data_IF_029076694735
#
_entry.id   IF_029076694735
#
_cell.length_a   1.000
_cell.length_b   1.000
_cell.length_c   1.000
_cell.angle_alpha   90.00
_cell.angle_beta   90.00
_cell.angle_gamma   90.00
#
_symmetry.space_group_name_H-M   'P 1'
#
loop_
_entity.id
_entity.type
_entity.pdbx_description
1 polymer ?
#
# COMPACT_ATOMS: atom_id res chain seq x y z
N UNK A 1 -1.33 29.96 -2.76
CA UNK A 1 -2.58 28.98 -3.23
C UNK A 1 -2.62 28.08 -1.41
N UNK A 2 -4.09 28.09 -1.09
CA UNK A 2 -4.12 27.86 0.51
C UNK A 2 -4.25 26.45 0.48
N UNK A 3 -3.54 25.90 1.18
CA UNK A 3 -3.11 24.18 1.61
C UNK A 3 -1.57 24.42 2.72
N UNK A 4 -1.96 23.80 3.41
CA UNK A 4 -0.55 24.02 4.89
C UNK A 4 0.30 22.73 4.22
N UNK A 5 0.19 22.27 3.07
CA UNK A 5 1.32 20.94 2.52
C UNK A 5 0.84 19.81 3.43
N UNK A 6 -0.65 19.50 3.71
CA UNK A 6 -0.68 17.94 4.30
C UNK A 6 -2.18 17.78 3.73
N UNK A 7 -1.77 16.51 3.94
CA UNK A 7 -3.38 15.51 3.48
C UNK A 7 -2.90 14.31 4.42
N UNK A 8 -4.71 14.36 4.62
CA UNK A 8 -5.36 13.12 5.61
C UNK A 8 -5.67 12.47 4.74
N UNK A 9 -5.08 11.25 4.99
CA UNK A 9 -5.42 9.33 4.95
C UNK A 9 -5.77 8.75 5.57
N UNK A 10 -7.16 8.31 4.99
CA UNK A 10 -8.13 7.10 5.62
C UNK A 10 -7.22 5.82 5.38
N UNK A 11 -6.91 5.07 6.78
CA UNK A 11 -6.63 3.75 6.60
C UNK A 11 -6.95 2.68 7.63
N UNK A 12 -7.68 1.75 7.09
CA UNK A 12 -7.89 0.74 8.11
C UNK A 12 -6.88 -0.56 8.84
N UNK A 13 -6.16 0.07 10.12
CA UNK A 13 -5.77 -0.97 10.49
C UNK A 13 -5.93 -2.39 11.51
N UNK A 14 -5.75 -3.57 10.61
CA UNK A 14 -5.82 -4.81 10.70
C UNK A 14 -5.51 -5.19 12.29
N UNK A 15 -4.69 -4.45 12.86
CA UNK A 15 -4.34 -4.97 14.61
C UNK A 15 -5.34 -4.45 15.36
N UNK A 16 -5.83 -3.44 15.21
CA UNK A 16 -6.79 -2.08 15.74
C UNK A 16 -8.07 -3.04 15.73
N UNK A 17 -8.22 -3.44 14.24
CA UNK A 17 -9.36 -3.63 13.69
C UNK A 17 -10.74 -2.59 13.46
N UNK A 18 -9.79 -1.07 13.24
CA UNK A 18 -10.47 0.21 13.03
C UNK A 18 -9.82 1.09 12.08
N UNK A 19 -10.52 1.78 11.60
CA UNK A 19 -10.21 2.78 10.63
C UNK A 19 -9.00 3.81 11.49
N UNK A 20 -7.97 4.19 10.35
CA UNK A 20 -7.20 5.74 11.55
C UNK A 20 -6.92 6.35 10.61
N UNK A 21 -7.08 7.93 11.14
CA UNK A 21 -6.72 9.09 9.84
C UNK A 21 -5.18 9.08 10.07
N UNK A 22 -4.51 9.33 8.73
CA UNK A 22 -2.97 9.63 9.04
C UNK A 22 -2.12 10.66 7.95
N UNK A 23 -1.91 11.67 9.14
CA UNK A 23 -1.27 13.02 8.27
C UNK A 23 -0.23 12.56 8.08
N UNK A 24 -0.11 13.54 6.38
CA UNK A 24 1.16 13.52 5.86
C UNK A 24 1.13 14.53 4.91
N UNK A 25 2.79 14.95 5.12
CA UNK A 25 3.22 15.89 4.05
C UNK A 25 3.59 15.99 2.50
N UNK A 26 3.77 16.51 2.20
CA UNK A 26 3.86 16.39 0.55
C UNK A 26 5.61 16.04 0.20
N UNK A 27 6.69 16.11 1.30
CA UNK A 27 7.44 15.69 0.61
C UNK A 27 7.77 14.00 0.71
N UNK A 28 8.55 14.49 -0.42
CA UNK A 28 8.30 12.65 -1.11
C UNK A 28 10.01 12.02 -1.33
N UNK A 29 10.28 11.17 -0.67
CA UNK A 29 12.02 10.78 -1.30
C UNK A 29 11.90 10.62 -2.59
N UNK A 30 12.89 11.39 -3.23
CA UNK A 30 13.00 11.00 -5.11
C UNK A 30 14.94 10.77 -4.74
N UNK A 31 15.15 9.93 -6.03
CA UNK A 31 16.52 10.39 -6.26
C UNK A 31 17.66 11.30 -6.06
N UNK A 32 18.64 11.77 -6.28
CA UNK A 32 19.41 13.06 -6.14
C UNK A 32 19.33 13.58 -7.66
N UNK A 33 19.01 15.03 -7.61
CA UNK A 33 18.64 15.80 -8.54
C UNK A 33 20.52 15.54 -9.30
N UNK A 34 20.64 15.93 -10.56
CA UNK A 34 21.62 16.25 -11.40
C UNK A 34 21.41 17.16 -12.33
N UNK A 35 22.34 18.04 -13.21
CA UNK A 35 22.04 18.92 -13.86
C UNK A 35 21.39 18.89 -15.18
N UNK A 36 21.08 17.10 -15.41
CA UNK A 36 21.13 16.54 -16.86
C UNK A 36 19.28 16.07 -16.34
N UNK A 37 19.06 15.92 -15.21
CA UNK A 37 17.60 15.85 -14.70
C UNK A 37 16.47 16.67 -15.21
N UNK A 38 15.49 16.51 -15.63
CA UNK A 38 15.11 17.49 -16.25
C UNK A 38 13.46 17.42 -15.27
N UNK A 39 13.18 15.97 -14.66
CA UNK A 39 11.77 16.03 -13.77
C UNK A 39 12.61 15.43 -12.46
N UNK A 40 11.76 15.61 -11.20
CA UNK A 40 12.20 14.64 -9.79
C UNK A 40 11.36 12.70 -10.43
N UNK A 41 12.62 12.10 -9.52
CA UNK A 41 12.19 10.66 -9.84
C UNK A 41 12.30 10.10 -8.36
N UNK A 42 10.87 9.78 -8.14
CA UNK A 42 10.48 9.21 -6.42
C UNK A 42 10.88 7.43 -6.69
N UNK A 43 11.81 7.64 -5.39
CA UNK A 43 12.28 5.71 -5.07
C UNK A 43 11.35 5.16 -5.36
N UNK A 44 10.07 5.16 -4.90
CA UNK A 44 9.20 4.30 -5.11
C UNK A 44 7.70 4.24 -6.06
N UNK A 45 6.86 4.58 -4.95
CA UNK A 45 5.24 4.68 -6.36
C UNK A 45 5.96 5.32 -7.48
N UNK A 46 5.35 5.33 -8.94
CA UNK A 46 5.16 6.27 -9.84
C UNK A 46 3.89 6.49 -10.26
N UNK A 47 3.45 8.09 -10.47
CA UNK A 47 2.37 7.81 -10.67
C UNK A 47 2.23 8.11 -12.42
N UNK A 48 1.07 7.93 -12.68
CA UNK A 48 1.14 8.10 -14.27
C UNK A 48 0.76 9.45 -14.47
N UNK A 49 1.92 10.50 -15.34
CA UNK A 49 1.52 11.98 -14.94
C UNK A 49 1.46 12.55 -13.86
N UNK A 50 0.73 13.39 -13.67
CA UNK A 50 0.60 13.99 -12.59
C UNK A 50 -0.89 13.75 -11.52
N UNK A 51 -0.52 12.84 -11.23
CA UNK A 51 -0.84 12.35 -10.14
C UNK A 51 -0.72 11.86 -8.70
N UNK A 52 -0.66 12.99 -8.08
CA UNK A 52 -0.18 12.84 -6.51
C UNK A 52 -0.09 11.61 -5.52
N UNK A 53 -2.04 11.04 -5.52
CA UNK A 53 -2.34 10.57 -4.76
C UNK A 53 -2.22 9.20 -4.30
N UNK A 54 -0.99 8.61 -5.32
CA UNK A 54 -0.26 7.34 -5.56
C UNK A 54 0.64 7.22 -4.49
N UNK A 55 1.72 8.61 -3.87
CA UNK A 55 2.92 8.75 -3.75
C UNK A 55 2.57 9.31 -2.17
N UNK A 56 1.59 9.68 -2.09
CA UNK A 56 0.83 10.58 -0.92
C UNK A 56 0.28 8.94 0.09
N UNK A 57 -0.56 8.42 -0.56
CA UNK A 57 -1.08 6.88 -0.20
C UNK A 57 0.18 5.90 0.21
N UNK A 58 1.29 5.64 -0.42
CA UNK A 58 2.48 5.04 -0.33
C UNK A 58 2.96 5.26 0.72
N UNK A 59 3.43 7.03 0.72
CA UNK A 59 3.50 7.44 2.25
C UNK A 59 3.11 7.29 3.72
N UNK A 60 1.40 7.53 3.22
CA UNK A 60 0.36 6.84 4.42
C UNK A 60 0.75 5.74 5.21
N UNK A 61 0.87 4.52 4.15
CA UNK A 61 1.16 3.12 4.65
C UNK A 61 2.60 3.22 4.88
N UNK A 62 3.54 3.79 4.35
CA UNK A 62 4.89 3.63 5.01
C UNK A 62 4.74 4.40 6.70
N UNK A 63 3.75 5.40 6.84
CA UNK A 63 4.04 5.28 8.31
C UNK A 63 3.08 4.83 9.23
N UNK A 64 2.24 4.26 8.62
CA UNK A 64 1.29 3.38 9.36
C UNK A 64 2.42 1.82 9.80
N UNK A 65 2.73 1.51 9.01
CA UNK A 65 3.51 0.31 8.99
C UNK A 65 5.13 0.47 9.62
N UNK A 66 5.70 1.64 9.31
CA UNK A 66 6.75 2.29 10.21
C UNK A 66 7.51 2.62 9.56
N UNK A 67 7.95 2.47 8.35
CA UNK A 67 8.48 2.63 7.35
C UNK A 67 9.04 2.73 5.99
N UNK A 68 9.58 2.99 4.93
CA UNK A 68 8.98 2.66 3.29
C UNK A 68 9.71 1.25 3.57
N UNK A 69 10.36 1.04 4.50
CA UNK A 69 11.45 -0.38 3.90
C UNK A 69 10.23 -1.25 4.90
N UNK A 70 9.81 -1.41 5.96
CA UNK A 70 8.65 -2.18 6.25
C UNK A 70 7.96 -2.56 4.76
N UNK A 71 7.38 -1.73 4.35
CA UNK A 71 6.28 -2.04 3.31
C UNK A 71 7.08 -3.67 2.88
N UNK A 72 8.49 -3.20 2.40
CA UNK A 72 8.79 -4.46 1.38
C UNK A 72 8.72 -6.09 2.27
N UNK A 73 8.28 -6.50 1.03
CA UNK A 73 7.85 -7.73 1.92
C UNK A 73 6.45 -8.23 1.89
N UNK A 74 5.46 -7.04 1.97
CA UNK A 74 3.95 -6.67 2.06
C UNK A 74 3.80 -7.68 0.97
N UNK A 75 2.50 -7.63 1.37
CA UNK A 75 0.98 -9.13 0.32
C UNK A 75 0.46 -7.95 0.07
N UNK A 76 -0.16 -7.93 -1.04
CA UNK A 76 -1.03 -7.30 -2.01
C UNK A 76 -2.66 -7.82 -0.95
N UNK A 77 -2.55 -8.55 -0.63
CA UNK A 77 -3.71 -9.06 0.70
C UNK A 77 -4.14 -7.95 1.90
N UNK A 78 -2.40 -7.50 2.49
CA UNK A 78 -2.63 -6.88 3.33
C UNK A 78 -2.95 -5.12 2.92
N UNK A 79 -2.27 -4.90 1.90
CA UNK A 79 -2.94 -4.03 1.34
C UNK A 79 -4.16 -3.49 1.46
N UNK A 80 -4.82 -4.91 -0.10
CA UNK A 80 -5.91 -4.42 -0.10
C UNK A 80 -7.00 -3.77 1.30
N UNK A 81 -6.66 -5.29 2.57
CA UNK A 81 -7.35 -4.61 4.04
C UNK A 81 -6.96 -3.59 4.84
N UNK A 82 -5.93 -3.14 4.51
CA UNK A 82 -5.64 -1.78 4.64
C UNK A 82 -6.23 -0.54 4.18
N UNK A 83 -6.66 -0.49 2.98
CA UNK A 83 -7.70 0.13 1.72
C UNK A 83 -8.56 0.13 1.94
N UNK A 84 -9.46 -0.75 2.25
CA UNK A 84 -11.28 -1.37 2.59
C UNK A 84 -11.41 -1.51 3.04
N UNK A 85 -10.60 -1.94 4.25
CA UNK A 85 -11.49 -2.99 5.67
C UNK A 85 -11.89 -4.22 5.62
N UNK A 86 -11.93 -4.67 4.50
CA UNK A 86 -12.34 -6.25 4.43
C UNK A 86 -11.41 -6.76 4.87
N UNK A 87 -11.89 -8.04 5.26
CA UNK A 87 -11.42 -8.82 6.09
C UNK A 87 -11.74 -10.05 5.33
N UNK A 88 -12.13 -10.36 4.78
CA UNK A 88 -12.49 -11.87 4.00
C UNK A 88 -12.09 -11.55 2.84
N UNK A 89 -10.90 -12.53 1.97
CA UNK A 89 -10.28 -12.20 0.85
C UNK A 89 -10.25 -13.76 0.60
N UNK A 90 -10.22 -14.05 -0.67
CA UNK A 90 -10.73 -15.42 -1.66
C UNK A 90 -9.18 -15.22 -2.59
N UNK A 91 -8.65 -16.33 -2.59
CA UNK A 91 -7.65 -16.35 -3.89
C UNK A 91 -7.38 -17.62 -4.58
N UNK A 92 -7.47 -18.05 -5.63
CA UNK A 92 -7.75 -18.85 -6.79
C UNK A 92 -6.14 -19.23 -7.16
N UNK A 93 -6.24 -20.46 -6.52
CA UNK A 93 -4.51 -20.85 -7.68
C UNK A 93 -4.98 -22.33 -8.66
N UNK A 94 -4.39 -21.83 -9.51
CA UNK A 94 -3.99 -23.37 -10.66
C UNK A 94 -2.58 -23.26 -10.72
N UNK A 95 -1.73 -24.60 -9.95
CA UNK A 95 -0.77 -24.97 -10.22
C UNK A 95 -0.25 -25.53 -11.50
N UNK A 96 0.90 -25.19 -11.61
CA UNK A 96 0.95 -25.92 -13.51
C UNK A 96 0.84 -27.40 -13.56
N UNK A 97 0.02 -27.93 -14.41
CA UNK A 97 -0.01 -29.02 -14.87
C UNK A 97 -1.39 -29.67 -13.96
N UNK A 98 -2.28 -28.52 -12.98
CA UNK A 98 -3.72 -29.06 -12.37
C UNK A 98 -4.53 -28.79 -12.98
N UNK A 99 -5.75 -29.73 -13.02
CA UNK A 99 -6.71 -29.39 -14.08
C UNK A 99 -7.86 -28.20 -13.43
N UNK A 100 -7.54 -28.59 -11.87
CA UNK A 100 -8.95 -27.95 -11.29
C UNK A 100 -8.30 -26.60 -10.66
N UNK A 101 -8.55 -26.04 -9.94
CA UNK A 101 -8.68 -24.39 -9.36
C UNK A 101 -9.15 -24.53 -7.81
N UNK A 102 -7.81 -24.33 -7.34
CA UNK A 102 -7.99 -24.50 -5.68
C UNK A 102 -8.24 -23.19 -5.09
N UNK A 103 -9.37 -23.06 -4.41
CA UNK A 103 -9.58 -22.25 -3.78
C UNK A 103 -8.86 -21.50 -2.51
N UNK A 104 -8.95 -20.57 -2.04
CA UNK A 104 -8.66 -20.49 -0.55
C UNK A 104 -8.99 -19.70 -0.03
N UNK A 105 -9.11 -19.08 1.30
CA UNK A 105 -9.75 -17.87 2.41
C UNK A 105 -8.85 -17.69 3.13
N UNK A 106 -8.43 -16.10 2.58
CA UNK A 106 -7.75 -15.87 3.98
C UNK A 106 -7.79 -16.52 5.56
N UNK A 107 -7.08 -16.37 6.44
CA UNK A 107 -7.37 -16.65 7.63
C UNK A 107 -7.82 -15.77 8.15
N UNK A 108 -8.70 -15.67 9.58
CA UNK A 108 -9.65 -14.44 10.19
C UNK A 108 -8.02 -14.16 10.81
N UNK A 109 -7.48 -14.64 11.22
CA UNK A 109 -6.15 -14.07 12.43
C UNK A 109 -4.51 -13.61 11.53
N UNK A 110 -4.70 -14.00 10.50
CA UNK A 110 -4.23 -14.07 9.51
C UNK A 110 -3.61 -12.25 8.40
N UNK A 111 -2.80 -11.74 8.41
CA UNK A 111 -2.60 -10.51 7.63
C UNK A 111 -2.34 -11.11 6.20
N UNK A 112 -2.19 -12.18 5.65
CA UNK A 112 -1.75 -12.91 4.66
C UNK A 112 -1.54 -14.15 4.22
N UNK A 113 -2.18 -14.80 5.08
CA UNK A 113 -1.77 -16.61 5.38
C UNK A 113 -3.16 -17.10 4.80
N UNK A 114 -3.36 -17.85 3.54
CA UNK A 114 -4.64 -18.49 2.72
C UNK A 114 -4.44 -19.75 3.36
N UNK A 115 -5.46 -20.32 3.33
CA UNK A 115 -5.89 -21.69 3.59
C UNK A 115 -7.42 -22.53 2.55
N UNK A 116 -7.15 -23.94 2.54
CA UNK A 116 -8.11 -24.17 1.35
C UNK A 116 -8.88 -24.63 2.53
#
# INVERSE_FOLDING_TARGET
REGDGRYVVRLFDHHKGDTIDVTVDEFVPCHPWHWWISEADPYFARANGNELWCLILEKAMAKVYGSYGELNGGSCSSAFRSLTGMREQIMWERRDGAVEWTHMTLCSDAVHMFQC
#
